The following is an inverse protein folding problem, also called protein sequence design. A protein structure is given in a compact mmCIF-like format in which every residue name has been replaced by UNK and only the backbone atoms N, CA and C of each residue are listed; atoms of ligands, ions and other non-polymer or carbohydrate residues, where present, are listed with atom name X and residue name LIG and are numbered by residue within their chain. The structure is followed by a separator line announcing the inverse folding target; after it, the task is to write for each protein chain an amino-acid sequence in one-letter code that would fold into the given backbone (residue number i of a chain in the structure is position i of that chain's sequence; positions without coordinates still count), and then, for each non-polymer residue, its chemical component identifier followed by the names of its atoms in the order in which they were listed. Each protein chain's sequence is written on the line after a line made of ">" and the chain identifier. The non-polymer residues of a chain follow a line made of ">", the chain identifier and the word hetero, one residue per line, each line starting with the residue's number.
data_IF_491048424351
#
_entry.id   IF_491048424351
#
_cell.length_a   1.000
_cell.length_b   1.000
_cell.length_c   1.000
_cell.angle_alpha   90.00
_cell.angle_beta   90.00
_cell.angle_gamma   90.00
#
_symmetry.space_group_name_H-M   'P 1'
#
loop_
_entity.id
_entity.type
_entity.pdbx_description
1 polymer ?
#
# COMPACT_ATOMS: atom_id res chain seq x y z
N UNK A 1 -11.70 -3.61 23.99
CA UNK A 1 -11.58 -2.72 22.09
C UNK A 1 -12.91 -3.60 21.03
N UNK A 2 -13.27 -3.05 20.22
CA UNK A 2 -14.03 -2.84 19.39
C UNK A 2 -13.32 -3.17 18.16
N UNK A 3 -13.63 -4.28 17.14
CA UNK A 3 -13.29 -4.40 15.87
C UNK A 3 -13.50 -3.49 15.24
N UNK A 4 -11.92 -2.68 14.23
CA UNK A 4 -12.62 -1.96 13.39
C UNK A 4 -13.31 -2.55 11.81
N UNK A 5 -14.20 -1.96 11.40
CA UNK A 5 -14.78 -1.92 9.52
C UNK A 5 -13.66 -2.47 8.91
N UNK A 6 -13.64 -3.39 7.88
CA UNK A 6 -13.01 -3.31 6.56
C UNK A 6 -13.11 -2.44 5.82
N UNK A 7 -14.77 -2.62 5.53
CA UNK A 7 -15.63 -1.24 4.65
C UNK A 7 -14.87 0.30 4.41
N UNK A 8 -13.83 0.54 5.79
CA UNK A 8 -13.80 2.21 6.35
C UNK A 8 -12.19 1.12 6.26
N UNK A 9 -11.58 0.70 5.88
CA UNK A 9 -9.89 0.97 5.84
C UNK A 9 -9.94 1.00 3.85
N UNK A 10 -9.42 2.20 3.97
CA UNK A 10 -9.36 2.55 2.20
C UNK A 10 -7.88 2.99 1.71
N UNK A 11 -7.66 2.82 0.64
CA UNK A 11 -6.58 3.41 -0.06
C UNK A 11 -7.17 4.24 -0.69
N UNK A 12 -5.97 5.48 -0.36
CA UNK A 12 -6.08 6.62 -1.49
C UNK A 12 -4.99 6.62 -2.35
N UNK A 13 -5.16 7.31 -3.27
CA UNK A 13 -3.87 8.08 -4.65
C UNK A 13 -3.94 9.47 -4.71
N UNK A 14 -2.93 10.13 -4.27
CA UNK A 14 -2.54 11.74 -4.67
C UNK A 14 -2.69 11.70 -6.19
N UNK A 15 -3.02 13.13 -6.38
CA UNK A 15 -3.14 13.52 -7.86
C UNK A 15 -1.59 14.58 -7.76
N UNK A 16 -1.06 14.51 -7.50
CA UNK A 16 0.47 15.40 -7.77
C UNK A 16 0.32 16.88 -7.93
N UNK A 17 -0.68 17.25 -7.10
CA UNK A 17 -0.73 18.76 -6.54
C UNK A 17 0.13 19.23 -5.76
N UNK A 18 -0.05 20.33 -5.32
CA UNK A 18 1.01 21.25 -3.79
C UNK A 18 -0.02 21.99 -3.58
N UNK A 19 -0.51 21.78 -2.73
CA UNK A 19 -0.13 20.36 -1.45
C UNK A 19 -1.44 19.26 -2.30
N UNK A 20 -1.02 18.21 -2.24
CA UNK A 20 -1.46 16.94 -2.32
C UNK A 20 -3.12 16.71 -2.30
N UNK A 21 -3.94 16.35 -3.33
CA UNK A 21 -5.21 16.19 -3.07
C UNK A 21 -4.97 14.59 -3.16
N UNK A 22 -6.00 13.66 -2.16
CA UNK A 22 -5.98 12.60 -1.93
C UNK A 22 -7.35 12.18 -2.40
N UNK A 23 -7.49 10.90 -3.41
CA UNK A 23 -8.85 10.11 -3.88
C UNK A 23 -8.69 8.99 -3.63
N UNK A 24 -10.23 8.39 -3.22
CA UNK A 24 -9.87 7.03 -2.97
C UNK A 24 -10.16 6.68 -3.88
N UNK A 25 -9.75 5.20 -4.09
CA UNK A 25 -9.42 4.25 -4.98
C UNK A 25 -10.82 3.83 -4.75
N UNK A 26 -11.80 3.92 -5.89
CA UNK A 26 -13.52 3.23 -5.37
C UNK A 26 -13.03 1.89 -5.86
N UNK A 27 -14.46 0.77 -5.72
CA UNK A 27 -14.69 -0.10 -5.98
C UNK A 27 -13.69 -1.04 -5.48
N UNK A 28 -12.91 -0.83 -4.79
CA UNK A 28 -11.70 -2.04 -3.75
C UNK A 28 -13.04 -2.67 -2.89
N UNK A 29 -12.47 -4.29 -3.17
CA UNK A 29 -13.22 -4.82 -1.86
C UNK A 29 -12.24 -5.19 -0.75
N UNK A 30 -10.63 -5.29 -1.46
CA UNK A 30 -10.08 -5.54 -0.25
C UNK A 30 -9.31 -4.89 -0.29
N UNK A 31 -8.45 -4.78 1.06
CA UNK A 31 -6.82 -4.05 1.16
C UNK A 31 -6.52 -4.23 2.01
N UNK A 32 -4.49 -4.53 1.76
CA UNK A 32 -4.00 -5.23 2.85
C UNK A 32 -2.54 -4.44 2.46
N UNK A 33 -2.33 -4.09 3.72
CA UNK A 33 -1.36 -3.51 4.20
C UNK A 33 -0.17 -4.27 4.99
N UNK A 34 0.55 -4.29 4.78
CA UNK A 34 1.66 -4.96 5.29
C UNK A 34 3.17 -3.96 5.57
N UNK A 35 3.96 -3.99 6.77
CA UNK A 35 5.12 -3.36 7.25
C UNK A 35 6.05 -4.54 7.26
N UNK A 36 6.83 -4.32 6.15
CA UNK A 36 8.28 -5.25 6.49
C UNK A 36 9.87 -4.91 6.86
N UNK A 37 10.42 -5.52 7.58
CA UNK A 37 11.49 -5.35 8.24
C UNK A 37 12.42 -6.05 7.64
N UNK A 38 13.52 -5.51 7.35
CA UNK A 38 15.19 -6.54 6.81
C UNK A 38 15.54 -6.40 8.45
N UNK A 39 15.98 -7.88 9.02
CA UNK A 39 16.68 -7.69 10.04
C UNK A 39 18.18 -7.96 10.03
N UNK A 40 19.35 -7.27 10.41
CA UNK A 40 20.47 -7.43 10.24
C UNK A 40 21.11 -8.21 11.75
N UNK A 41 21.43 -9.59 10.77
CA UNK A 41 22.00 -10.89 12.18
C UNK A 41 23.63 -10.11 12.85
N UNK A 42 23.42 -10.19 13.76
CA UNK A 42 24.57 -9.59 14.78
C UNK A 42 25.04 -10.82 15.98
N UNK A 43 24.66 -11.86 15.49
CA UNK A 43 25.14 -13.26 16.33
C UNK A 43 25.99 -13.34 16.49
N UNK A 44 27.08 -13.30 17.57
CA UNK A 44 28.34 -13.96 18.13
C UNK A 44 28.75 -15.04 18.77
N UNK A 45 29.40 -15.50 19.30
CA UNK A 45 29.87 -16.02 20.33
C UNK A 45 29.31 -16.15 21.44
N UNK A 46 29.22 -14.93 22.09
CA UNK A 46 29.05 -14.78 23.19
C UNK A 46 27.08 -14.51 23.44
N UNK A 47 26.26 -14.77 22.07
CA UNK A 47 24.95 -14.78 21.93
C UNK A 47 24.36 -16.23 22.62
N UNK A 48 25.30 -17.50 23.15
CA UNK A 48 25.28 -18.89 23.25
C UNK A 48 24.14 -19.64 22.53
N UNK A 49 23.92 -19.48 21.56
CA UNK A 49 23.20 -20.65 20.46
C UNK A 49 21.83 -19.37 20.02
N UNK A 50 21.43 -18.31 20.46
CA UNK A 50 20.79 -17.62 20.18
C UNK A 50 20.63 -16.57 18.87
N UNK A 51 19.70 -16.21 18.37
CA UNK A 51 20.35 -15.21 16.60
C UNK A 51 20.02 -13.96 17.91
N UNK A 52 20.76 -12.94 17.86
CA UNK A 52 20.75 -11.73 18.38
C UNK A 52 20.62 -10.71 16.50
N UNK A 53 18.92 -10.14 16.61
CA UNK A 53 18.91 -9.15 16.05
C UNK A 53 19.63 -7.41 16.30
N UNK A 54 20.09 -6.51 15.12
CA UNK A 54 20.46 -5.46 15.70
C UNK A 54 19.23 -4.44 15.70
N UNK A 55 18.53 -3.64 16.37
CA UNK A 55 17.36 -3.15 16.32
C UNK A 55 17.74 -1.93 15.42
N UNK A 56 16.43 -1.91 14.88
CA UNK A 56 16.41 -0.03 13.95
C UNK A 56 17.85 0.06 12.88
N UNK A 57 18.22 -1.19 12.62
CA UNK A 57 19.09 -1.01 11.62
C UNK A 57 18.75 -1.68 10.01
N UNK A 58 17.90 -2.33 10.08
CA UNK A 58 17.56 -2.87 8.75
C UNK A 58 16.81 -1.64 8.17
N UNK A 59 16.41 -2.76 6.95
CA UNK A 59 15.44 -2.22 5.72
C UNK A 59 14.14 -1.67 6.14
N UNK A 60 13.39 -1.05 6.51
CA UNK A 60 12.17 -0.82 6.52
C UNK A 60 11.38 -0.85 5.34
N UNK A 61 9.86 -1.54 4.83
CA UNK A 61 9.08 -0.75 3.79
C UNK A 61 7.97 -1.31 4.18
N UNK A 62 7.11 -0.37 3.35
CA UNK A 62 5.57 -1.05 3.43
C UNK A 62 4.97 -1.56 2.11
N UNK A 63 4.30 -2.49 2.44
CA UNK A 63 3.71 -3.11 0.83
C UNK A 63 2.13 -3.06 1.05
N UNK A 64 1.48 -2.33 0.03
CA UNK A 64 -0.30 -2.31 -0.14
C UNK A 64 -0.46 -3.35 -1.32
N UNK A 65 -1.72 -3.79 -0.87
CA UNK A 65 -2.44 -4.89 -2.05
C UNK A 65 -4.00 -4.51 -1.71
N UNK A 66 -4.54 -5.36 -3.26
CA UNK A 66 -5.85 -4.96 -2.75
C UNK A 66 -6.28 -5.36 -4.34
N UNK A 67 -7.91 -5.82 -3.88
CA UNK A 67 -8.40 -6.21 -5.35
C UNK A 67 -9.63 -4.95 -5.35
N UNK A 68 -10.74 -5.31 -6.50
CA UNK A 68 -11.86 -4.83 -6.01
C UNK A 68 -12.61 -5.10 -8.15
N UNK A 69 -13.31 -4.14 -7.84
CA UNK A 69 -14.34 -3.75 -8.97
C UNK A 69 -14.36 -2.79 -10.06
N UNK A 70 -13.56 -2.62 -10.97
CA UNK A 70 -13.49 -1.49 -12.09
C UNK A 70 -14.91 -0.76 -12.46
N UNK A 71 -14.73 0.38 -11.55
CA UNK A 71 -16.07 1.62 -11.52
C UNK A 71 -15.51 2.76 -12.50
N UNK A 72 -14.53 2.70 -13.06
CA UNK A 72 -14.21 3.93 -14.23
C UNK A 72 -14.29 5.37 -13.41
N UNK A 73 -13.49 5.27 -12.31
CA UNK A 73 -13.62 6.48 -11.46
C UNK A 73 -11.98 7.17 -12.06
N UNK A 74 -11.97 8.54 -11.64
CA UNK A 74 -10.58 9.20 -11.94
C UNK A 74 -9.80 8.89 -11.20
N UNK A 75 -9.81 8.44 -9.89
CA UNK A 75 -8.70 7.89 -8.92
C UNK A 75 -8.07 6.37 -10.18
N UNK A 76 -8.72 5.50 -10.30
CA UNK A 76 -8.77 4.62 -11.30
C UNK A 76 -7.94 4.60 -12.16
N UNK A 77 -8.20 5.75 -13.00
CA UNK A 77 -7.53 6.10 -14.72
C UNK A 77 -6.28 6.91 -14.42
N UNK A 78 -6.08 7.38 -13.01
CA UNK A 78 -4.88 7.88 -12.61
C UNK A 78 -3.83 7.09 -12.41
N UNK A 79 -4.18 5.86 -11.27
CA UNK A 79 -3.71 4.40 -11.30
C UNK A 79 -2.97 3.94 -12.11
N UNK A 80 -3.87 3.44 -13.29
CA UNK A 80 -3.44 3.06 -14.16
C UNK A 80 -2.15 3.85 -15.19
N UNK A 81 -2.41 5.49 -15.28
CA UNK A 81 -1.56 6.10 -15.88
C UNK A 81 0.03 6.13 -15.42
N UNK A 82 0.06 6.19 -13.95
CA UNK A 82 1.15 6.02 -13.29
C UNK A 82 1.77 4.58 -13.63
N UNK A 83 1.12 3.33 -13.08
CA UNK A 83 1.46 2.15 -13.61
C UNK A 83 2.15 1.91 -14.86
N UNK A 84 1.59 2.65 -16.13
CA UNK A 84 2.35 3.11 -17.38
C UNK A 84 3.21 3.90 -17.69
N UNK A 85 3.13 4.39 -16.82
CA UNK A 85 4.74 5.76 -16.49
C UNK A 85 5.68 4.93 -16.11
N UNK A 86 5.29 4.17 -14.69
CA UNK A 86 6.83 3.54 -14.06
C UNK A 86 6.66 4.78 -12.83
N UNK A 87 5.52 5.35 -12.57
CA UNK A 87 5.96 6.94 -12.24
C UNK A 87 5.80 6.73 -10.36
N UNK A 88 6.41 6.87 -9.57
CA UNK A 88 6.05 6.72 -8.27
C UNK A 88 5.16 7.97 -8.05
N UNK A 89 4.44 7.41 -6.74
CA UNK A 89 3.11 8.74 -6.21
C UNK A 89 2.50 8.41 -4.76
N UNK A 90 2.23 9.39 -4.51
CA UNK A 90 1.72 9.54 -3.26
C UNK A 90 0.34 8.72 -2.95
N UNK A 91 0.49 7.57 -1.93
CA UNK A 91 -1.05 7.35 -1.69
C UNK A 91 -0.98 7.54 0.16
N UNK A 92 -2.08 7.09 0.16
CA UNK A 92 -2.79 7.12 1.93
C UNK A 92 -3.51 6.34 1.89
N UNK A 93 -3.54 5.29 3.25
CA UNK A 93 -4.51 4.19 3.82
C UNK A 93 -5.03 4.70 4.80
N UNK A 94 -6.62 4.70 5.10
CA UNK A 94 -6.81 5.35 6.03
C UNK A 94 -7.79 4.14 7.06
N UNK A 95 -7.38 4.00 8.02
CA UNK A 95 -8.30 3.42 9.09
C UNK A 95 -9.54 3.74 9.37
N UNK A 96 -10.52 3.24 10.17
CA UNK A 96 -11.43 3.39 11.05
C UNK A 96 -11.37 3.93 11.59
N UNK A 97 -10.40 4.15 12.61
CA UNK A 97 -10.11 5.45 13.76
C UNK A 97 -9.64 5.94 13.24
N UNK A 98 -9.22 6.70 12.30
CA UNK A 98 -9.10 8.18 11.52
C UNK A 98 -7.31 8.29 11.14
N UNK A 99 -6.63 6.92 11.85
CA UNK A 99 -5.33 6.77 11.64
C UNK A 99 -5.10 6.57 10.32
N UNK A 100 -3.77 7.51 9.57
CA UNK A 100 -3.37 7.56 8.15
C UNK A 100 -1.94 6.49 8.20
N UNK A 101 -2.04 6.07 6.73
CA UNK A 101 -0.28 5.78 6.54
C UNK A 101 -0.24 6.23 5.41
N UNK A 102 0.73 7.48 5.22
CA UNK A 102 0.93 7.77 4.13
C UNK A 102 2.61 8.20 3.37
N UNK A 103 2.64 7.80 1.97
CA UNK A 103 4.25 8.11 1.80
C UNK A 103 4.35 7.70 0.16
N UNK A 104 4.99 7.46 0.08
CA UNK A 104 5.62 7.37 -1.71
C UNK A 104 5.64 6.01 -2.44
N UNK A 105 4.97 5.40 -3.48
CA UNK A 105 5.08 4.33 -3.30
C UNK A 105 4.62 3.80 -5.15
N UNK A 106 5.45 3.22 -5.09
CA UNK A 106 5.45 2.17 -6.84
C UNK A 106 4.62 1.34 -6.79
N UNK A 107 4.00 1.72 -8.13
CA UNK A 107 2.90 0.39 -8.60
C UNK A 107 3.78 -0.52 -8.71
N UNK A 108 3.95 -2.09 -8.44
CA UNK A 108 4.87 -2.79 -8.91
C UNK A 108 3.59 -3.79 -9.70
N UNK A 109 2.58 -3.66 -9.17
CA UNK A 109 1.83 -4.96 -10.10
C UNK A 109 -0.13 -3.87 -10.22
N UNK A 110 -0.23 -4.28 -11.61
CA UNK A 110 -1.78 -4.00 -11.74
C UNK A 110 -2.18 -4.79 -12.90
N UNK A 111 -3.24 -5.79 -12.49
CA UNK A 111 -4.00 -6.48 -13.24
C UNK A 111 -5.27 -6.24 -13.22
N UNK A 112 -6.08 -6.33 -14.66
CA UNK A 112 -7.03 -6.32 -15.14
C UNK A 112 -7.37 -7.51 -15.30
N UNK A 113 -8.79 -7.76 -15.03
CA UNK A 113 -10.00 -9.33 -15.53
C UNK A 113 -10.98 -8.94 -15.90
N UNK A 114 -11.68 -10.04 -16.96
CA UNK A 114 -13.20 -9.83 -16.69
C UNK A 114 -13.63 -10.82 -18.16
N UNK A 115 -14.93 -11.44 -17.55
CA UNK A 115 -15.55 -12.09 -18.30
C UNK A 115 -16.68 -12.09 -18.84
N UNK A 116 -16.99 -12.28 -20.22
CA UNK A 116 -17.80 -11.76 -20.99
C UNK A 116 -19.16 -11.36 -20.19
N UNK A 117 -19.68 -12.18 -19.43
CA UNK A 117 -20.70 -12.25 -18.49
C UNK A 117 -20.74 -11.79 -17.26
N UNK A 118 -19.65 -11.19 -16.94
CA UNK A 118 -19.14 -10.89 -15.25
C UNK A 118 -18.71 -9.28 -15.13
N UNK A 119 -17.87 -8.83 -14.00
CA UNK A 119 -18.12 -7.77 -13.70
C UNK A 119 -16.68 -7.59 -14.22
N UNK A 120 -15.86 -6.55 -14.41
CA UNK A 120 -14.54 -5.99 -14.71
C UNK A 120 -13.95 -6.12 -13.05
N UNK A 121 -12.93 -6.17 -13.06
CA UNK A 121 -12.35 -6.69 -12.02
C UNK A 121 -10.36 -5.62 -11.91
N UNK A 122 -9.83 -5.80 -10.94
CA UNK A 122 -8.64 -5.42 -11.11
C UNK A 122 -7.82 -5.70 -9.42
N UNK A 123 -6.80 -5.89 -9.62
CA UNK A 123 -5.99 -6.31 -8.47
C UNK A 123 -4.49 -5.65 -8.78
N UNK A 124 -4.21 -4.99 -7.42
CA UNK A 124 -3.00 -4.19 -7.95
C UNK A 124 -2.03 -4.36 -6.20
N UNK A 125 -0.94 -3.69 -6.07
CA UNK A 125 0.18 -4.11 -5.31
C UNK A 125 1.26 -3.15 -5.54
N UNK A 126 1.38 -2.30 -4.49
CA UNK A 126 2.26 -1.56 -4.11
C UNK A 126 3.39 -1.13 -3.59
N UNK A 127 4.44 -1.34 -3.63
CA UNK A 127 5.69 -0.69 -3.19
C UNK A 127 6.09 0.39 -2.44
N UNK A 128 6.59 0.30 -0.75
CA UNK A 128 7.09 2.09 -0.95
C UNK A 128 8.30 2.42 -1.06
N UNK A 129 8.55 3.29 -1.42
CA UNK A 129 9.58 3.77 -1.84
C UNK A 129 10.26 5.33 -1.42
N UNK A 130 11.37 5.37 -0.17
CA UNK A 130 11.45 6.18 0.84
C UNK A 130 10.94 6.62 2.21
N UNK A 131 10.57 7.25 3.02
CA UNK A 131 9.74 7.07 4.42
C UNK A 131 8.33 7.02 4.40
N UNK A 132 8.00 6.15 4.81
CA UNK A 132 6.13 6.20 5.35
C UNK A 132 5.90 6.77 6.82
N UNK A 133 4.92 7.74 6.76
CA UNK A 133 4.32 8.55 7.91
C UNK A 133 3.18 7.97 8.43
N UNK A 134 3.17 7.82 9.60
CA UNK A 134 1.57 7.53 10.09
C UNK A 134 1.34 9.15 10.72
N UNK A 135 -0.05 8.90 10.50
CA UNK A 135 -0.70 10.39 10.80
C UNK A 135 -1.78 10.28 11.91
#
# INVERSE_FOLDING_TARGET
>A
MAAEKGSAFLLKIGDGGNPVAYTTVAGMRTTQLAINSEPIVVTHKGSNGWRELLPSAGVRSVSIAGSGVFTGSGAEARLKQQAFAGAAENFEVVFESGEKVRGTFLITRLDYGGDFNGERTYALALESTGPVAVL
#
